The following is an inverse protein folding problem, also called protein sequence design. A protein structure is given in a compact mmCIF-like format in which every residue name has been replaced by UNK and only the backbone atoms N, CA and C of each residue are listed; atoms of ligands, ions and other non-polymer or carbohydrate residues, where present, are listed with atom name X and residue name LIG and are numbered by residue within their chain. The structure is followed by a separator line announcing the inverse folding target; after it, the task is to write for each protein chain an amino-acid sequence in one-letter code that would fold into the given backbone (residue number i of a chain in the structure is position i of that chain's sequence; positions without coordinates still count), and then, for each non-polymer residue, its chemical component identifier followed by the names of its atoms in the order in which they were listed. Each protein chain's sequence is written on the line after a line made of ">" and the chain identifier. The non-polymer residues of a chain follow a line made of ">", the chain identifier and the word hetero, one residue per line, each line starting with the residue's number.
data_IF_532955526718
#
_entry.id   IF_532955526718
#
_cell.length_a   1.000
_cell.length_b   1.000
_cell.length_c   1.000
_cell.angle_alpha   90.00
_cell.angle_beta   90.00
_cell.angle_gamma   90.00
#
_symmetry.space_group_name_H-M   'P 1'
#
loop_
_entity.id
_entity.type
_entity.pdbx_description
1 polymer ?
#
# COMPACT_ATOMS: atom_id res chain seq x y z
N UNK A 1 46.84 10.19 18.94
CA UNK A 1 46.27 11.29 18.29
C UNK A 1 44.96 10.27 17.38
N UNK A 2 44.12 9.56 17.86
CA UNK A 2 42.76 9.47 17.06
C UNK A 2 42.69 10.80 15.83
N UNK A 3 42.66 10.07 14.38
CA UNK A 3 42.52 10.27 13.08
C UNK A 3 40.99 10.34 13.14
N UNK A 4 40.30 11.61 13.25
CA UNK A 4 38.88 11.24 12.59
C UNK A 4 38.54 10.73 11.46
N UNK A 5 38.17 9.77 10.67
CA UNK A 5 37.81 9.04 9.88
C UNK A 5 36.71 9.92 9.14
N UNK A 6 36.64 10.65 8.44
CA UNK A 6 35.74 11.17 7.37
C UNK A 6 35.34 10.30 6.66
N UNK A 7 34.01 9.58 7.38
CA UNK A 7 33.24 9.50 6.99
C UNK A 7 32.80 9.86 5.66
N UNK A 8 33.02 8.77 4.35
CA UNK A 8 32.51 9.64 2.81
C UNK A 8 31.35 9.35 2.80
N UNK A 9 30.12 10.02 3.56
CA UNK A 9 28.54 10.56 3.35
C UNK A 9 28.26 11.29 1.83
N UNK A 10 28.54 10.01 1.17
CA UNK A 10 27.90 10.29 -0.35
C UNK A 10 26.29 10.96 -0.73
N UNK A 11 26.05 11.75 -0.30
CA UNK A 11 24.53 12.68 -0.16
C UNK A 11 23.92 11.78 -1.48
N UNK A 12 22.61 11.20 -1.61
CA UNK A 12 22.22 10.31 -3.15
C UNK A 12 21.64 11.59 -4.10
N UNK A 13 21.91 11.24 -5.01
CA UNK A 13 21.87 12.49 -5.90
C UNK A 13 20.86 13.40 -5.84
N UNK A 14 19.37 13.11 -5.21
CA UNK A 14 17.99 13.29 -5.46
C UNK A 14 17.41 13.91 -4.20
N UNK A 15 18.68 13.98 -3.16
CA UNK A 15 18.46 14.45 -2.33
C UNK A 15 17.98 15.79 -1.19
N UNK A 16 18.81 16.27 -2.16
CA UNK A 16 18.68 18.13 -1.65
C UNK A 16 17.23 18.50 -2.46
N UNK A 17 17.05 17.84 -3.99
CA UNK A 17 15.95 18.39 -4.84
C UNK A 17 14.72 18.09 -4.10
N UNK A 18 14.29 16.89 -3.71
CA UNK A 18 13.30 16.78 -2.86
C UNK A 18 12.90 17.09 -1.59
N UNK A 19 13.84 17.43 -0.65
CA UNK A 19 14.17 18.04 0.30
C UNK A 19 13.47 19.26 -0.08
N UNK A 20 14.13 20.41 -1.00
CA UNK A 20 13.52 21.76 -1.17
C UNK A 20 11.79 21.45 -2.12
N UNK A 21 11.38 20.64 -2.73
CA UNK A 21 10.13 20.28 -3.60
C UNK A 21 9.38 19.95 -1.89
N UNK A 22 9.62 19.39 -1.21
CA UNK A 22 9.05 18.90 0.42
C UNK A 22 8.25 20.50 1.01
N UNK A 23 9.59 20.98 1.27
CA UNK A 23 9.72 22.80 2.20
C UNK A 23 9.18 24.02 1.10
N UNK A 24 9.04 23.85 -0.16
CA UNK A 24 8.46 24.47 -1.15
C UNK A 24 6.65 24.41 -0.81
N UNK A 25 6.01 22.86 -0.94
CA UNK A 25 4.92 22.83 -1.12
C UNK A 25 4.46 22.64 0.68
N UNK A 26 4.66 22.60 1.59
CA UNK A 26 4.49 22.28 2.86
C UNK A 26 3.57 23.42 3.50
N UNK A 27 4.31 24.77 2.97
CA UNK A 27 3.75 26.01 3.95
C UNK A 27 2.00 25.95 3.33
N UNK A 28 1.81 25.95 1.73
CA UNK A 28 0.86 26.13 1.27
C UNK A 28 0.11 25.23 1.33
N UNK A 29 0.13 23.77 1.82
CA UNK A 29 -0.98 23.11 2.06
C UNK A 29 -1.13 23.18 3.74
N UNK A 30 -0.69 23.52 4.28
CA UNK A 30 -0.71 23.64 5.64
C UNK A 30 -1.42 25.07 5.95
N UNK A 31 -1.32 26.01 5.11
CA UNK A 31 -2.22 27.39 4.66
C UNK A 31 -3.85 27.23 4.29
N UNK A 32 -3.84 26.13 3.43
CA UNK A 32 -5.20 25.52 3.38
C UNK A 32 -5.85 24.77 4.19
N UNK A 33 -5.37 24.03 4.98
CA UNK A 33 -5.73 23.16 5.65
C UNK A 33 -6.34 24.23 7.29
N UNK A 34 -5.66 25.29 7.64
CA UNK A 34 -5.47 26.12 8.59
C UNK A 34 -6.99 26.98 7.70
N UNK A 35 -7.65 27.52 6.76
CA UNK A 35 -8.10 28.37 6.11
C UNK A 35 -9.63 27.60 6.23
N UNK A 36 -9.66 26.52 6.52
CA UNK A 36 -10.87 25.57 5.97
C UNK A 36 -12.02 26.02 7.76
N UNK A 37 -13.00 26.69 7.58
CA UNK A 37 -13.77 27.10 8.68
C UNK A 37 -14.10 26.10 9.67
N UNK A 38 -13.82 25.60 10.05
CA UNK A 38 -14.28 24.75 11.36
C UNK A 38 -14.45 23.04 10.94
N UNK A 39 -15.79 22.53 10.50
CA UNK A 39 -16.34 21.45 9.99
C UNK A 39 -16.09 22.01 8.45
N UNK A 40 -15.47 21.85 7.56
CA UNK A 40 -15.27 22.30 5.79
C UNK A 40 -16.07 21.33 5.34
N UNK A 41 -16.65 21.79 4.06
CA UNK A 41 -17.14 20.93 3.43
C UNK A 41 -16.47 19.46 3.00
N UNK A 42 -16.82 18.82 2.55
CA UNK A 42 -15.84 17.73 2.11
C UNK A 42 -14.89 17.95 0.40
N UNK A 43 -15.73 18.45 -0.37
CA UNK A 43 -15.15 19.15 -1.37
C UNK A 43 -13.77 19.83 -0.92
N UNK A 44 -13.74 20.57 0.22
CA UNK A 44 -12.46 21.12 0.22
C UNK A 44 -11.30 20.08 0.99
N UNK A 45 -11.82 19.43 1.74
CA UNK A 45 -10.65 18.14 1.68
C UNK A 45 -10.13 17.19 0.77
N UNK A 46 -10.90 17.25 -0.63
CA UNK A 46 -10.38 16.62 -1.61
C UNK A 46 -9.02 17.25 -2.23
N UNK A 47 -9.55 18.57 -1.91
CA UNK A 47 -7.95 19.46 -3.04
C UNK A 47 -7.35 19.12 -2.25
N UNK A 48 -7.20 18.74 -0.84
CA UNK A 48 -5.98 18.88 0.63
C UNK A 48 -5.60 17.73 0.73
N UNK A 49 -6.49 16.40 0.09
CA UNK A 49 -6.16 14.76 -0.05
C UNK A 49 -5.62 15.27 -1.29
N UNK A 50 -5.54 15.49 -1.98
CA UNK A 50 -4.66 15.53 -3.39
C UNK A 50 -3.37 16.53 -3.42
N UNK A 51 -3.31 17.66 -2.68
CA UNK A 51 -2.02 18.17 -1.98
C UNK A 51 -0.79 17.50 -1.19
N UNK A 52 -1.46 16.61 -0.17
CA UNK A 52 -1.00 15.90 0.37
C UNK A 52 -0.42 14.79 -0.15
N UNK A 53 -1.20 13.71 -0.98
CA UNK A 53 -0.80 13.09 -1.59
C UNK A 53 0.80 13.23 -2.45
N UNK A 54 0.54 14.46 -3.08
CA UNK A 54 1.56 14.71 -3.96
C UNK A 54 3.06 15.11 -2.77
N UNK A 55 2.74 15.62 -1.75
CA UNK A 55 4.04 16.13 -0.36
C UNK A 55 4.13 14.05 -0.29
N UNK A 56 3.40 13.54 -0.10
CA UNK A 56 3.63 11.68 0.42
C UNK A 56 4.53 11.01 -0.57
N UNK A 57 4.30 11.52 -1.88
CA UNK A 57 4.80 11.19 -3.02
C UNK A 57 6.28 11.44 -2.73
N UNK A 58 6.68 12.88 -3.00
CA UNK A 58 7.65 13.17 -2.27
C UNK A 58 8.61 12.77 -1.66
N UNK A 59 8.21 12.67 -0.03
CA UNK A 59 8.48 12.29 1.39
C UNK A 59 8.49 10.89 0.84
N UNK A 60 7.92 10.10 0.32
CA UNK A 60 8.52 8.54 0.00
C UNK A 60 9.99 8.23 -0.39
N UNK A 61 9.67 8.98 -1.97
CA UNK A 61 10.91 8.92 -2.44
C UNK A 61 12.15 9.51 -1.37
N UNK A 62 11.77 10.16 -0.44
CA UNK A 62 13.15 10.62 0.18
C UNK A 62 13.55 9.62 1.58
N UNK A 63 12.59 8.93 1.70
CA UNK A 63 12.93 7.34 2.87
C UNK A 63 13.59 6.41 1.72
N UNK A 64 14.35 5.72 2.56
CA UNK A 64 14.75 4.63 2.13
C UNK A 64 13.47 3.88 1.27
N UNK A 65 13.60 2.89 -0.10
CA UNK A 65 12.66 2.37 -0.40
C UNK A 65 12.46 0.87 0.95
N UNK A 66 11.12 0.82 1.22
CA UNK A 66 10.44 -0.09 1.97
C UNK A 66 10.83 -1.78 0.95
N UNK A 67 10.89 -2.43 2.02
CA UNK A 67 11.73 -3.89 1.28
C UNK A 67 10.21 -4.19 1.26
N UNK A 68 9.25 -4.49 -0.05
CA UNK A 68 7.93 -4.84 -0.23
C UNK A 68 7.55 -6.54 0.48
N UNK A 69 8.95 -7.49 -0.12
CA UNK A 69 8.88 -8.68 0.26
C UNK A 69 9.77 -9.00 1.51
N UNK A 70 10.30 -8.33 2.49
CA UNK A 70 11.13 -8.14 3.30
C UNK A 70 12.59 -9.36 2.67
N UNK A 71 12.95 -9.25 1.44
CA UNK A 71 13.92 -10.35 1.01
C UNK A 71 15.17 -9.34 0.45
N UNK A 72 16.22 -9.42 1.38
CA UNK A 72 17.69 -8.45 0.67
C UNK A 72 17.93 -9.25 -0.98
N UNK A 73 17.01 -10.63 -1.56
CA UNK A 73 17.34 -10.28 -3.15
C UNK A 73 16.06 -10.14 -3.80
N UNK A 74 15.23 -9.76 -3.66
CA UNK A 74 13.98 -9.67 -4.16
C UNK A 74 12.64 -8.38 -3.73
N UNK A 75 13.54 -7.06 -2.94
CA UNK A 75 13.52 -6.68 -2.43
C UNK A 75 11.77 -5.98 -2.55
N UNK A 76 11.66 -5.86 -4.14
CA UNK A 76 10.18 -5.87 -4.69
C UNK A 76 9.15 -6.49 -5.64
N UNK A 77 9.89 -7.95 -4.89
CA UNK A 77 9.32 -8.99 -5.74
C UNK A 77 7.73 -9.31 -5.18
N UNK A 78 7.00 -10.16 -5.72
CA UNK A 78 5.18 -10.34 -5.52
C UNK A 78 5.65 -10.60 -4.28
N UNK A 79 4.80 -10.32 -3.66
CA UNK A 79 4.23 -10.97 -2.46
C UNK A 79 3.17 -12.25 -1.46
N UNK A 80 3.86 -13.12 -1.30
CA UNK A 80 2.99 -14.48 -0.73
C UNK A 80 2.23 -14.00 -0.16
N UNK A 81 0.61 -14.56 -0.59
CA UNK A 81 -0.33 -14.02 -0.05
C UNK A 81 -0.72 -14.89 1.56
N UNK A 82 -0.20 -16.14 1.11
CA UNK A 82 -0.35 -17.04 2.58
C UNK A 82 0.81 -17.87 2.75
N UNK A 83 2.11 -17.17 3.35
CA UNK A 83 3.19 -17.64 3.81
C UNK A 83 2.92 -18.59 5.30
N UNK A 84 4.25 -19.31 5.22
CA UNK A 84 3.88 -19.96 6.84
C UNK A 84 4.08 -18.85 8.03
N UNK A 85 4.28 -19.24 9.50
CA UNK A 85 4.26 -18.39 9.84
C UNK A 85 5.82 -18.22 10.30
N UNK A 86 6.60 -18.43 10.00
CA UNK A 86 8.05 -19.04 10.18
C UNK A 86 8.91 -17.88 8.68
N UNK A 87 7.86 -17.50 7.84
CA UNK A 87 8.52 -17.52 7.07
C UNK A 87 8.36 -16.21 6.54
N UNK A 88 9.11 -15.39 5.21
CA UNK A 88 8.50 -14.23 4.79
C UNK A 88 7.96 -13.99 3.72
N UNK A 89 7.59 -12.90 3.44
CA UNK A 89 6.52 -12.17 2.46
C UNK A 89 6.92 -12.82 1.18
N UNK A 90 7.71 -12.97 0.65
CA UNK A 90 8.85 -13.12 -0.65
C UNK A 90 8.45 -14.27 -1.50
N UNK A 91 7.06 -14.39 -2.03
CA UNK A 91 6.69 -15.35 -3.10
C UNK A 91 7.50 -16.32 -3.84
N UNK A 92 8.66 -15.48 -4.57
CA UNK A 92 9.80 -16.29 -5.04
C UNK A 92 10.67 -17.27 -4.26
N UNK A 93 11.03 -16.76 -3.15
CA UNK A 93 11.67 -17.16 -2.03
C UNK A 93 10.62 -18.47 -1.58
N UNK A 94 9.68 -18.41 -1.06
CA UNK A 94 8.57 -19.20 -0.55
C UNK A 94 8.36 -20.14 -1.75
N UNK A 95 8.59 -19.83 -3.20
CA UNK A 95 8.31 -21.30 -4.13
C UNK A 95 9.65 -21.44 -4.35
N UNK A 96 10.96 -20.83 -4.18
CA UNK A 96 11.96 -22.32 -4.18
C UNK A 96 12.00 -23.13 -2.95
N UNK A 97 11.40 -22.76 -2.12
CA UNK A 97 11.37 -23.20 -0.51
C UNK A 97 10.22 -24.55 -0.90
N UNK A 98 9.16 -24.04 -1.17
CA UNK A 98 8.11 -24.91 -1.43
C UNK A 98 8.87 -26.35 -2.88
N UNK A 99 9.60 -25.78 -3.67
CA UNK A 99 10.16 -26.59 -4.44
C UNK A 99 11.46 -27.44 -3.57
N UNK A 100 11.96 -27.16 -2.80
CA UNK A 100 12.72 -28.12 -2.04
C UNK A 100 14.11 -27.39 -1.66
N UNK A 101 14.18 -26.14 -2.43
CA UNK A 101 15.40 -25.31 -2.17
C UNK A 101 16.08 -24.81 -0.58
N UNK A 102 16.41 -25.13 0.25
CA UNK A 102 16.66 -25.09 1.67
C UNK A 102 17.07 -23.54 1.50
N UNK A 103 18.25 -23.17 0.89
CA UNK A 103 18.59 -22.48 0.58
C UNK A 103 17.92 -20.85 0.57
N UNK A 104 16.80 -21.06 0.19
CA UNK A 104 15.81 -19.78 -0.61
C UNK A 104 14.82 -19.27 0.68
N UNK A 105 15.54 -18.52 1.17
CA UNK A 105 15.36 -17.26 2.66
C UNK A 105 14.57 -16.39 2.00
N UNK A 106 13.73 -16.19 2.53
CA UNK A 106 12.90 -14.83 2.57
C UNK A 106 13.38 -13.88 4.25
N UNK A 107 13.35 -12.54 4.34
CA UNK A 107 13.88 -12.31 5.71
C UNK A 107 12.09 -12.40 6.39
N UNK A 108 12.14 -13.00 7.82
CA UNK A 108 11.16 -13.00 8.57
C UNK A 108 10.24 -11.56 8.59
N UNK A 109 9.18 -11.66 8.19
CA UNK A 109 8.24 -10.61 8.27
C UNK A 109 8.66 -9.24 8.94
N UNK A 110 9.23 -8.31 9.01
CA UNK A 110 9.28 -7.24 9.99
C UNK A 110 8.15 -6.88 9.35
N UNK A 111 6.89 -6.28 10.32
CA UNK A 111 6.25 -5.32 10.40
C UNK A 111 6.25 -3.63 9.60
N UNK A 112 7.35 -3.38 8.94
CA UNK A 112 7.71 -2.20 8.66
C UNK A 112 7.01 -1.74 7.25
N UNK A 113 6.61 -3.30 6.19
CA UNK A 113 6.39 -2.55 5.23
C UNK A 113 4.78 -1.68 4.60
N UNK A 114 4.18 -1.44 5.24
CA UNK A 114 2.81 -0.63 5.91
C UNK A 114 3.23 0.65 6.21
N UNK A 115 2.60 2.09 5.46
CA UNK A 115 2.28 2.72 5.96
C UNK A 115 1.46 2.95 7.17
N UNK A 116 2.15 3.76 8.39
CA UNK A 116 1.22 3.92 9.55
C UNK A 116 -0.45 4.81 8.91
N UNK A 117 -1.28 3.98 9.84
CA UNK A 117 -2.88 4.39 8.98
C UNK A 117 -3.16 4.47 10.59
N UNK A 118 -3.58 5.72 10.62
CA UNK A 118 -4.07 6.65 12.05
C UNK A 118 -5.39 5.84 12.30
N UNK A 119 -5.73 5.21 13.62
CA UNK A 119 -7.12 4.75 14.01
C UNK A 119 -7.82 6.14 14.00
N UNK A 120 -9.31 5.95 13.94
CA UNK A 120 -10.06 7.00 13.94
C UNK A 120 -10.23 7.44 15.21
N UNK A 121 -10.76 8.70 15.94
CA UNK A 121 -11.45 9.63 14.94
C UNK A 121 -10.68 10.19 14.08
N UNK A 122 -11.63 10.32 12.76
CA UNK A 122 -11.03 11.26 11.49
C UNK A 122 -11.35 12.61 11.74
N UNK A 123 -10.70 13.43 12.41
CA UNK A 123 -11.32 15.02 12.59
C UNK A 123 -10.45 15.95 11.57
N UNK A 124 -10.69 17.44 11.62
CA UNK A 124 -10.45 18.63 11.38
C UNK A 124 -9.05 18.93 12.15
N UNK A 125 -9.30 18.60 13.42
CA UNK A 125 -8.90 19.06 15.17
C UNK A 125 -7.63 17.90 14.67
N UNK A 126 -7.74 16.36 14.64
CA UNK A 126 -6.30 15.51 13.48
C UNK A 126 -5.74 15.78 13.17
N UNK A 127 -5.82 15.75 11.78
CA UNK A 127 -5.22 16.86 10.72
C UNK A 127 -4.39 17.90 10.82
N UNK A 128 -4.86 18.81 11.88
CA UNK A 128 -4.07 19.60 12.21
C UNK A 128 -3.03 19.40 13.32
N UNK A 129 -3.21 18.84 14.48
CA UNK A 129 -2.21 18.11 15.04
C UNK A 129 -1.57 17.07 14.46
N UNK A 130 -1.37 16.29 13.03
CA UNK A 130 -0.90 15.67 12.42
C UNK A 130 -0.06 16.69 11.48
N UNK A 131 -0.30 17.89 10.95
CA UNK A 131 0.14 19.00 10.30
C UNK A 131 1.26 19.41 11.48
N UNK A 132 1.17 19.62 12.74
CA UNK A 132 2.05 20.34 13.35
C UNK A 132 3.46 19.50 13.43
N UNK A 133 2.88 18.22 14.36
CA UNK A 133 4.20 16.99 13.81
C UNK A 133 4.56 17.28 12.36
N UNK A 134 4.14 16.99 11.32
CA UNK A 134 4.89 16.97 10.17
C UNK A 134 5.65 18.19 9.86
N UNK A 135 5.27 19.45 10.28
CA UNK A 135 6.15 20.68 10.44
C UNK A 135 7.57 20.88 11.39
N UNK A 136 7.11 20.54 12.57
CA UNK A 136 8.16 19.85 13.23
C UNK A 136 9.87 18.83 12.80
N UNK A 137 9.08 17.83 12.56
CA UNK A 137 10.04 17.18 11.58
C UNK A 137 10.64 17.45 10.62
N UNK A 138 9.99 18.12 9.69
CA UNK A 138 10.74 18.70 8.43
C UNK A 138 11.81 19.87 8.46
N UNK A 139 10.99 20.27 9.42
CA UNK A 139 12.03 21.49 10.34
C UNK A 139 13.38 21.05 10.60
N UNK A 140 13.37 20.05 11.34
CA UNK A 140 15.07 19.03 11.86
C UNK A 140 15.25 18.53 10.55
N UNK A 141 15.11 18.28 10.00
CA UNK A 141 15.26 17.47 8.25
C UNK A 141 16.51 18.33 8.00
N UNK A 142 17.51 17.56 7.34
CA UNK A 142 18.58 17.82 6.42
C UNK A 142 19.03 16.76 5.75
N UNK A 143 20.18 17.64 4.89
CA UNK A 143 21.16 16.18 4.15
C UNK A 143 21.77 15.42 4.32
N UNK A 144 21.65 15.18 6.06
CA UNK A 144 22.29 14.25 7.28
C UNK A 144 21.47 13.85 8.00
N UNK A 145 20.41 13.84 7.56
CA UNK A 145 19.02 13.13 8.74
C UNK A 145 19.44 11.53 8.20
N UNK A 146 19.03 10.96 9.46
CA UNK A 146 18.97 9.88 9.73
C UNK A 146 17.48 8.78 8.82
N UNK A 147 17.58 7.86 7.87
CA UNK A 147 16.82 6.77 7.07
C UNK A 147 15.91 6.77 7.69
N UNK A 148 15.71 6.65 9.19
CA UNK A 148 14.52 6.61 10.14
C UNK A 148 13.49 8.21 10.36
N UNK A 149 14.05 8.85 9.82
CA UNK A 149 14.08 10.87 10.12
C UNK A 149 13.03 10.55 9.06
N UNK A 150 13.35 10.37 7.76
CA UNK A 150 12.99 10.35 6.49
C UNK A 150 11.89 9.37 6.21
N UNK A 151 12.17 8.17 6.53
CA UNK A 151 10.64 7.28 7.00
C UNK A 151 9.86 7.97 7.75
N UNK A 152 10.13 8.12 8.92
CA UNK A 152 9.44 8.99 9.90
C UNK A 152 8.22 10.06 9.32
N UNK A 153 9.04 10.94 8.46
CA UNK A 153 8.42 12.55 7.87
C UNK A 153 7.39 11.56 6.66
N UNK A 154 7.62 10.31 5.60
CA UNK A 154 6.71 10.16 4.99
C UNK A 154 5.78 9.28 5.87
N UNK A 155 5.28 8.38 6.69
CA UNK A 155 4.38 8.32 7.58
C UNK A 155 3.96 8.85 7.95
N UNK A 156 4.08 10.24 8.99
CA UNK A 156 3.39 11.46 8.95
C UNK A 156 2.39 12.01 7.77
N UNK A 157 3.18 12.30 6.95
CA UNK A 157 2.28 12.77 5.83
C UNK A 157 1.66 11.83 5.09
N UNK A 158 1.54 10.72 4.63
CA UNK A 158 1.12 9.35 4.72
C UNK A 158 -0.17 9.50 5.69
N UNK A 159 -0.05 9.45 7.13
CA UNK A 159 -1.28 9.38 7.79
C UNK A 159 -2.21 10.92 7.78
N UNK A 160 -1.73 11.76 7.30
CA UNK A 160 -2.34 13.23 7.25
C UNK A 160 -3.05 12.94 6.00
N UNK A 161 -2.65 12.30 5.03
CA UNK A 161 -3.25 12.52 3.76
C UNK A 161 -4.72 11.38 3.85
N UNK A 162 -4.53 9.94 4.92
CA UNK A 162 -5.59 9.05 4.94
C UNK A 162 -6.72 9.97 6.20
N UNK A 163 -6.37 10.74 7.36
CA UNK A 163 -7.34 11.79 7.71
C UNK A 163 -8.34 12.61 6.92
N UNK A 164 -7.15 13.59 6.01
CA UNK A 164 -7.68 14.69 4.88
C UNK A 164 -9.13 13.37 3.58
N UNK A 165 -8.52 12.35 3.30
CA UNK A 165 -9.43 11.57 2.06
C UNK A 165 -10.46 11.16 2.74
N UNK A 166 -10.59 10.60 4.54
CA UNK A 166 -11.37 10.35 4.94
C UNK A 166 -12.58 11.54 5.15
N UNK A 167 -11.71 12.56 5.67
CA UNK A 167 -12.98 13.77 5.48
C UNK A 167 -13.79 14.65 4.38
N UNK A 168 -12.89 14.13 3.25
CA UNK A 168 -13.26 14.37 1.85
C UNK A 168 -14.25 13.24 1.24
N UNK A 169 -14.46 12.33 1.90
CA UNK A 169 -15.98 11.41 1.49
C UNK A 169 -16.98 11.75 2.19
N UNK A 170 -17.76 12.52 1.36
CA UNK A 170 -19.05 13.01 1.84
C UNK A 170 -19.82 12.02 2.51
N UNK A 171 -20.39 12.52 3.42
CA UNK A 171 -21.31 12.36 4.62
C UNK A 171 -22.68 12.24 4.22
N UNK A 172 -22.87 11.43 3.65
CA UNK A 172 -24.07 10.53 3.40
C UNK A 172 -25.01 10.50 4.19
N UNK A 173 -25.72 11.11 4.12
CA UNK A 173 -27.41 11.02 4.90
C UNK A 173 -27.32 9.97 6.11
N UNK A 174 -26.86 8.66 5.82
CA UNK A 174 -27.08 7.16 6.13
C UNK A 174 -27.18 7.34 7.92
N UNK A 175 -26.18 8.51 8.21
CA UNK A 175 -26.42 8.41 10.07
C UNK A 175 -25.72 7.17 10.56
N UNK A 176 -25.29 6.16 9.87
CA UNK A 176 -25.24 4.90 9.92
C UNK A 176 -23.74 4.58 11.33
N UNK A 177 -23.72 4.54 12.52
CA UNK A 177 -22.81 4.08 12.95
C UNK A 177 -21.70 3.02 12.66
N UNK A 178 -22.20 2.40 11.83
CA UNK A 178 -21.22 0.88 11.69
C UNK A 178 -20.45 1.25 10.39
N UNK A 179 -21.09 2.29 9.30
CA UNK A 179 -20.92 2.32 7.82
C UNK A 179 -20.85 4.50 7.58
N UNK A 180 -19.84 4.92 8.57
CA UNK A 180 -20.03 6.66 8.28
C UNK A 180 -19.86 6.87 6.43
N UNK A 181 -20.53 7.53 5.53
CA UNK A 181 -20.48 7.93 4.73
C UNK A 181 -21.15 6.74 3.45
N UNK A 182 -21.89 5.56 4.04
CA UNK A 182 -22.35 5.15 3.21
C UNK A 182 -23.28 5.44 2.40
N UNK A 183 -23.50 5.30 0.77
CA UNK A 183 -24.99 5.47 -0.20
C UNK A 183 -26.11 5.06 0.66
N UNK A 184 -27.78 5.39 1.15
CA UNK A 184 -28.63 4.86 1.49
C UNK A 184 -29.26 4.40 0.50
N UNK A 185 -29.95 3.16 0.63
CA UNK A 185 -30.63 2.57 -0.24
C UNK A 185 -32.33 2.96 -0.19
N UNK A 186 -32.64 3.79 -0.80
CA UNK A 186 -34.03 4.14 -0.46
C UNK A 186 -35.49 3.07 -0.85
N UNK A 187 -34.72 2.22 -1.42
CA UNK A 187 -35.73 1.46 -1.39
C UNK A 187 -35.68 0.06 -0.36
N UNK A 188 -34.86 0.16 0.27
CA UNK A 188 -34.77 -0.87 1.36
C UNK A 188 -36.43 -1.16 2.05
N UNK A 189 -36.81 -2.15 3.05
CA UNK A 189 -37.80 -2.00 3.92
C UNK A 189 -37.87 -1.34 5.15
N UNK A 190 -38.55 0.09 5.22
CA UNK A 190 -38.76 0.36 6.18
C UNK A 190 -38.08 1.93 6.20
N UNK A 191 -37.66 1.96 5.22
CA UNK A 191 -37.17 3.94 4.73
C UNK A 191 -36.31 3.14 4.74
N UNK A 192 -35.32 4.82 3.97
CA UNK A 192 -33.74 4.73 3.64
C UNK A 192 -33.09 4.06 4.79
N UNK A 193 -32.45 3.49 4.13
CA UNK A 193 -30.81 2.53 5.40
C UNK A 193 -30.03 2.20 4.65
N UNK A 194 -28.67 2.77 5.27
CA UNK A 194 -27.22 2.44 4.49
C UNK A 194 -27.07 1.00 3.96
N UNK A 195 -26.73 1.16 2.92
CA UNK A 195 -26.78 0.13 1.82
C UNK A 195 -26.02 -1.17 2.06
N UNK A 196 -24.82 -0.92 2.93
CA UNK A 196 -23.55 -2.24 3.51
C UNK A 196 -24.70 -2.77 4.55
N UNK A 197 -25.53 -2.23 5.17
CA UNK A 197 -26.40 -2.58 6.33
C UNK A 197 -27.42 -3.62 5.70
N UNK A 198 -27.88 -3.06 4.80
CA UNK A 198 -28.94 -3.71 4.16
C UNK A 198 -28.22 -4.63 3.31
N UNK A 199 -27.56 -4.72 3.09
CA UNK A 199 -26.72 -6.40 2.38
C UNK A 199 -26.56 -7.07 2.64
N UNK A 200 -25.42 -7.05 4.13
CA UNK A 200 -25.19 -7.76 5.27
C UNK A 200 -26.08 -8.26 5.72
N UNK A 201 -27.54 -7.65 6.35
CA UNK A 201 -28.76 -7.79 6.75
C UNK A 201 -29.15 -8.99 5.61
N UNK A 202 -29.07 -8.74 4.02
CA UNK A 202 -29.93 -9.96 2.82
C UNK A 202 -28.82 -10.74 2.96
N UNK A 203 -28.01 -10.78 3.42
CA UNK A 203 -26.74 -12.38 3.24
C UNK A 203 -26.88 -12.81 4.82
N UNK A 204 -26.84 -12.37 5.67
CA UNK A 204 -27.48 -13.04 6.96
C UNK A 204 -28.78 -13.44 6.98
N UNK A 205 -30.12 -13.37 5.84
CA UNK A 205 -31.47 -13.68 5.67
C UNK A 205 -31.13 -14.58 5.01
N UNK A 206 -30.15 -14.49 3.77
CA UNK A 206 -30.26 -15.32 2.85
C UNK A 206 -29.46 -17.18 3.78
N UNK A 207 -30.40 -17.76 3.42
CA UNK A 207 -30.27 -19.20 4.03
C UNK A 207 -29.53 -20.45 2.45
N UNK A 208 -29.65 -19.46 1.29
CA UNK A 208 -28.99 -19.91 -0.06
C UNK A 208 -27.68 -19.75 0.03
N UNK A 209 -27.12 -20.68 -0.79
CA UNK A 209 -25.14 -20.64 -0.60
C UNK A 209 -25.14 -19.16 -1.52
N UNK A 210 -24.35 -19.06 -1.54
CA UNK A 210 -23.88 -17.64 -2.45
C UNK A 210 -23.65 -18.27 -4.09
N UNK A 211 -23.84 -17.97 -4.72
CA UNK A 211 -24.13 -18.46 -6.44
C UNK A 211 -22.53 -19.12 -6.81
N UNK A 212 -22.00 -20.37 -6.98
CA UNK A 212 -21.08 -20.81 -6.98
C UNK A 212 -20.83 -20.42 -8.46
N UNK A 213 -19.27 -19.97 -8.45
CA UNK A 213 -19.11 -19.44 -9.91
C UNK A 213 -18.52 -21.03 -10.08
N UNK A 214 -19.24 -21.19 -11.20
CA UNK A 214 -19.10 -22.50 -11.96
C UNK A 214 -17.37 -22.21 -12.38
N UNK A 215 -16.36 -23.27 -11.56
CA UNK A 215 -14.88 -23.14 -12.32
C UNK A 215 -14.99 -23.50 -13.99
N UNK A 216 -14.86 -22.74 -14.35
CA UNK A 216 -14.43 -23.01 -16.05
C UNK A 216 -13.73 -24.30 -15.88
N UNK A 217 -14.27 -25.34 -16.29
CA UNK A 217 -13.31 -26.22 -16.29
C UNK A 217 -12.29 -26.27 -16.95
N UNK A 218 -11.17 -26.35 -16.74
CA UNK A 218 -9.53 -26.08 -17.30
C UNK A 218 -8.95 -27.03 -18.05
N UNK A 219 -9.39 -26.77 -19.59
CA UNK A 219 -8.75 -27.65 -20.24
C UNK A 219 -7.56 -28.01 -20.23
N UNK A 220 -7.09 -29.09 -19.83
CA UNK A 220 -5.84 -30.22 -19.83
C UNK A 220 -5.38 -29.66 -21.14
N UNK A 221 -3.82 -29.55 -21.01
CA UNK A 221 -3.04 -29.66 -22.46
C UNK A 221 -3.46 -30.77 -22.96
N UNK A 222 -3.60 -31.01 -24.09
CA UNK A 222 -3.92 -32.01 -24.91
C UNK A 222 -2.53 -32.59 -24.94
N UNK A 223 -1.93 -33.46 -24.95
CA UNK A 223 -0.61 -34.18 -24.85
C UNK A 223 -0.13 -33.90 -26.04
N UNK A 224 0.66 -33.51 -26.62
CA UNK A 224 0.77 -33.82 -28.50
C UNK A 224 1.79 -35.25 -28.38
N UNK A 225 1.04 -36.09 -28.82
CA UNK A 225 1.75 -37.99 -29.15
C UNK A 225 2.44 -36.86 -29.85
N UNK A 226 3.44 -37.35 -29.52
CA UNK A 226 4.85 -37.88 -30.23
C UNK A 226 4.69 -39.16 -31.33
N UNK A 227 4.64 -38.24 -32.76
CA UNK A 227 4.98 -38.98 -34.04
C UNK A 227 6.29 -39.41 -33.85
N UNK A 228 6.45 -40.53 -33.46
CA UNK A 228 7.50 -41.67 -33.82
C UNK A 228 7.55 -41.83 -35.29
N UNK A 229 9.00 -41.75 -35.67
CA UNK A 229 9.16 -41.70 -37.72
C UNK A 229 9.78 -42.77 -37.22
N UNK A 230 9.50 -43.89 -37.93
CA UNK A 230 10.41 -45.05 -38.18
C UNK A 230 11.11 -44.90 -39.22
N UNK A 231 12.64 -45.12 -38.55
CA UNK A 231 13.92 -44.99 -39.56
C UNK A 231 14.17 -46.22 -40.51
N UNK A 232 14.66 -45.94 -41.69
CA UNK A 232 14.83 -46.40 -43.30
C UNK A 232 15.89 -47.48 -42.88
N UNK A 233 15.42 -48.73 -42.82
CA UNK A 233 16.30 -49.98 -42.91
C UNK A 233 17.80 -49.60 -44.07
N UNK A 234 18.77 -50.22 -43.57
CA UNK A 234 19.89 -50.71 -44.15
C UNK A 234 19.89 -52.31 -44.43
N UNK A 235 19.64 -52.51 -46.11
CA UNK A 235 20.41 -53.56 -46.52
C UNK A 235 20.78 -52.43 -48.03
N UNK A 236 22.18 -52.84 -48.39
CA UNK A 236 22.89 -54.05 -48.76
C UNK A 236 22.89 -54.43 -49.99
N UNK A 237 23.94 -54.29 -50.75
CA UNK A 237 24.57 -55.07 -51.86
C UNK A 237 24.42 -55.25 -53.28
N UNK A 238 24.97 -54.16 -54.41
CA UNK A 238 25.54 -55.14 -55.01
C UNK A 238 25.42 -55.62 -56.37
N UNK A 239 25.55 -54.99 -57.42
CA UNK A 239 26.19 -55.53 -58.62
C UNK A 239 26.86 -54.44 -60.08
#
# INVERSE_FOLDING_TARGET
>A
MDNPQHSAYRIPTKLPFLLGELRSRLPSTDDRIRTIPGRGDPTEYDAIADSLYKLFVTARNLAPSRNTTNCSTHPNGPVDPAPPEEWGPCLLCNTNRRAGDPRARSGTATAVNRYEIPPPPYTHEALLARMRQINEVVFELHYRSSAQDLALTADLVHGAFIIARELSRPRTVSRCPRHPGAPLDPAAHGGPRCLFCVTDEARRTRTAPPPQIRDRPRRLPRGNGRRTVPGPTTEGDGA
#
